data_IF_402368937470
#
_entry.id   IF_402368937470
#
_cell.length_a   1.000
_cell.length_b   1.000
_cell.length_c   1.000
_cell.angle_alpha   90.00
_cell.angle_beta   90.00
_cell.angle_gamma   90.00
#
_symmetry.space_group_name_H-M   'P 1'
#
loop_
_entity.id
_entity.type
_entity.pdbx_description
1 polymer ?
#
# COMPACT_ATOMS: atom_id res chain seq x y z
N UNK A 1 6.72 4.76 8.93
CA UNK A 1 5.88 5.62 9.48
C UNK A 1 6.67 6.45 10.64
N UNK A 2 5.76 7.58 10.60
CA UNK A 2 6.12 8.35 11.59
C UNK A 2 4.73 9.53 11.75
N UNK A 3 4.90 10.13 12.74
CA UNK A 3 4.04 11.81 13.18
C UNK A 3 4.74 12.83 12.65
N UNK A 4 6.21 12.79 13.09
CA UNK A 4 6.86 14.43 12.38
C UNK A 4 6.72 14.37 10.72
N UNK A 5 6.32 16.04 10.79
CA UNK A 5 6.96 16.28 9.44
C UNK A 5 7.95 16.24 9.13
N UNK A 6 9.01 16.59 9.69
CA UNK A 6 10.10 16.58 9.29
C UNK A 6 10.95 15.34 8.64
N UNK A 7 10.87 14.22 9.46
CA UNK A 7 10.82 12.84 9.09
C UNK A 7 10.42 12.76 7.42
N UNK A 8 9.15 12.86 7.11
CA UNK A 8 8.52 12.77 6.45
C UNK A 8 8.44 14.01 4.93
N UNK A 9 9.21 14.72 5.55
CA UNK A 9 9.72 15.64 4.25
C UNK A 9 11.09 15.34 3.87
N UNK A 10 12.22 14.74 4.78
CA UNK A 10 13.14 14.43 4.16
C UNK A 10 13.04 12.99 3.37
N UNK A 11 11.71 12.08 3.92
CA UNK A 11 12.03 10.70 2.75
C UNK A 11 11.38 11.18 1.47
N UNK A 12 10.59 12.37 1.36
CA UNK A 12 10.06 12.66 0.14
C UNK A 12 11.23 13.47 -0.44
N UNK A 13 12.47 13.92 -0.01
CA UNK A 13 13.13 14.93 -0.33
C UNK A 13 14.29 13.75 -1.12
N UNK A 14 14.52 12.40 -0.09
CA UNK A 14 15.69 11.44 -0.66
C UNK A 14 14.38 10.39 -1.57
N UNK A 15 13.37 10.45 -1.97
CA UNK A 15 13.35 9.95 -2.24
C UNK A 15 12.70 10.51 -4.04
N UNK A 16 12.27 11.50 -3.63
CA UNK A 16 11.47 12.12 -4.94
C UNK A 16 10.06 12.57 -5.30
N UNK A 17 9.19 10.78 -5.66
CA UNK A 17 7.89 10.26 -5.80
C UNK A 17 7.96 9.55 -4.75
N UNK A 18 6.64 9.80 -3.89
CA UNK A 18 6.05 8.77 -2.75
C UNK A 18 5.25 9.06 -2.18
N UNK A 19 4.30 8.13 -2.14
CA UNK A 19 2.67 7.85 -1.32
C UNK A 19 2.70 8.35 0.18
N UNK A 20 1.76 9.33 0.29
CA UNK A 20 1.63 9.32 1.82
C UNK A 20 -0.02 8.92 2.11
N UNK A 21 0.22 8.01 3.06
CA UNK A 21 -1.09 7.27 3.47
C UNK A 21 -1.32 7.49 5.21
N UNK A 22 -2.83 7.64 5.67
CA UNK A 22 -2.88 6.82 7.11
C UNK A 22 -2.73 5.40 7.66
N UNK A 23 -2.54 5.27 8.66
CA UNK A 23 -2.53 3.89 8.92
C UNK A 23 -3.80 2.79 8.47
N UNK A 24 -4.66 3.57 9.13
CA UNK A 24 -6.27 3.07 9.57
C UNK A 24 -7.24 3.58 8.44
N UNK A 25 -6.37 3.98 7.22
CA UNK A 25 -7.60 4.13 5.93
C UNK A 25 -7.99 2.72 5.30
N UNK A 26 -9.43 2.80 4.29
CA UNK A 26 -9.92 1.66 3.46
C UNK A 26 -10.33 2.50 2.41
N UNK A 27 -10.05 1.41 1.17
CA UNK A 27 -10.65 1.55 0.08
C UNK A 27 -9.70 3.05 -0.62
N UNK A 28 -8.44 2.97 -0.47
CA UNK A 28 -7.91 3.98 -1.00
C UNK A 28 -8.00 5.05 -0.64
N UNK A 29 -9.18 5.76 0.55
CA UNK A 29 -9.07 7.09 1.24
C UNK A 29 -7.70 7.61 1.60
N UNK A 30 -7.87 8.96 1.26
CA UNK A 30 -6.48 10.05 1.46
C UNK A 30 -5.05 9.19 1.52
N UNK A 31 -4.86 8.69 0.51
CA UNK A 31 -3.71 8.26 -0.32
C UNK A 31 -3.27 9.33 -0.85
N UNK A 32 -2.12 9.70 -1.24
CA UNK A 32 -1.75 11.24 -2.07
C UNK A 32 -0.27 10.53 -2.48
N UNK A 33 -0.33 10.69 -3.63
CA UNK A 33 0.73 10.65 -4.76
C UNK A 33 1.67 12.02 -4.65
N UNK A 34 2.48 12.19 -3.08
CA UNK A 34 3.07 14.03 -3.44
C UNK A 34 4.68 13.64 -5.10
N UNK A 35 4.81 14.69 -5.80
CA UNK A 35 6.09 14.18 -6.22
C UNK A 35 7.32 15.69 -6.12
N UNK A 36 8.12 15.69 -6.15
CA UNK A 36 9.51 16.64 -5.76
C UNK A 36 8.92 18.19 -5.72
N UNK A 37 8.23 18.32 -6.26
CA UNK A 37 8.04 19.85 -6.43
C UNK A 37 6.16 20.03 -6.43
N UNK A 38 5.78 18.98 -5.46
CA UNK A 38 4.04 19.30 -4.78
C UNK A 38 3.94 20.62 -3.57
N UNK A 39 3.18 21.46 -4.29
CA UNK A 39 3.17 22.47 -3.74
C UNK A 39 2.48 22.25 -2.30
N UNK A 40 1.40 21.37 -2.20
CA UNK A 40 0.78 20.92 -1.03
C UNK A 40 1.03 19.93 -0.15
N UNK A 41 2.31 19.86 -0.52
CA UNK A 41 3.14 18.39 0.75
C UNK A 41 2.73 18.82 1.80
N UNK A 42 3.05 20.19 2.52
CA UNK A 42 2.65 20.39 4.05
C UNK A 42 1.18 20.75 4.24
N UNK A 43 -0.04 20.84 3.66
CA UNK A 43 -0.73 20.50 4.27
C UNK A 43 -1.60 19.32 3.87
N UNK A 44 -0.82 18.24 3.17
CA UNK A 44 -0.99 16.58 2.79
C UNK A 44 -0.42 16.16 4.26
N UNK A 45 0.87 16.85 4.78
CA UNK A 45 1.42 16.60 5.80
C UNK A 45 0.61 16.62 7.19
N UNK A 46 0.19 18.05 7.02
CA UNK A 46 -0.32 18.51 8.43
C UNK A 46 -2.05 17.42 8.71
N UNK A 47 -2.59 17.41 7.29
CA UNK A 47 -4.29 16.60 7.26
C UNK A 47 -3.75 15.15 7.64
N UNK A 48 -3.14 14.55 7.02
CA UNK A 48 -2.99 13.09 7.45
C UNK A 48 -2.27 12.90 9.12
N UNK A 49 -1.49 13.86 9.23
CA UNK A 49 -1.03 13.91 10.67
C UNK A 49 -1.62 14.45 11.61
N UNK A 50 -2.55 14.84 11.03
CA UNK A 50 -3.43 15.74 12.25
C UNK A 50 -2.83 16.93 13.11
N UNK A 51 -1.61 17.08 12.30
CA UNK A 51 -0.63 18.22 12.58
C UNK A 51 0.65 17.80 14.29
N UNK A 52 0.68 16.45 13.27
CA UNK A 52 1.94 15.75 14.66
C UNK A 52 1.08 14.58 15.38
N UNK A 53 -0.66 14.60 15.40
CA UNK A 53 -0.89 13.61 16.83
C UNK A 53 -1.12 12.42 16.29
N UNK A 54 -1.29 11.69 14.89
CA UNK A 54 -1.77 10.75 14.38
C UNK A 54 -0.20 10.35 13.46
N UNK A 55 0.31 9.02 13.73
CA UNK A 55 1.14 8.35 12.34
C UNK A 55 0.63 8.48 11.03
N UNK A 56 1.65 8.45 9.87
CA UNK A 56 1.09 8.74 8.47
C UNK A 56 1.86 7.46 8.23
N UNK A 57 1.74 6.58 6.98
CA UNK A 57 2.90 6.10 6.36
C UNK A 57 3.66 6.97 5.27
N UNK A 58 4.84 6.50 4.87
CA UNK A 58 5.52 7.27 3.90
C UNK A 58 5.81 5.78 2.97
N UNK A 59 5.50 5.80 1.86
CA UNK A 59 6.60 4.66 0.77
C UNK A 59 7.25 5.55 -0.40
N UNK A 60 7.91 4.78 -0.84
CA UNK A 60 8.30 5.36 -2.26
C UNK A 60 7.12 4.73 -3.28
N UNK A 61 6.66 5.99 -4.37
CA UNK A 61 6.05 5.23 -5.52
C UNK A 61 6.50 3.97 -5.86
N UNK A 62 5.80 2.96 -6.44
CA UNK A 62 6.05 2.16 -7.02
C UNK A 62 5.18 2.03 -8.31
N UNK A 63 6.02 2.66 -9.63
CA UNK A 63 5.27 2.53 -11.11
C UNK A 63 4.56 1.78 -11.65
N UNK A 64 5.17 0.25 -11.11
CA UNK A 64 4.54 -1.05 -11.78
C UNK A 64 2.78 -1.49 -11.49
N UNK A 65 2.17 0.04 -10.28
CA UNK A 65 0.38 0.06 -10.01
C UNK A 65 -0.04 -0.01 -11.26
N UNK A 66 0.29 0.58 -12.12
CA UNK A 66 0.08 0.77 -13.45
C UNK A 66 -0.72 -0.72 -13.93
N UNK A 67 0.01 -2.19 -13.70
CA UNK A 67 -0.30 -3.65 -13.79
C UNK A 67 -1.35 -4.20 -12.78
N UNK A 68 -1.60 -3.28 -11.65
CA UNK A 68 -2.19 -3.63 -11.08
C UNK A 68 -1.48 -3.59 -10.03
N UNK A 69 -2.48 -3.31 -8.34
CA UNK A 69 -2.15 -3.49 -6.82
C UNK A 69 -3.15 -5.04 -6.99
N UNK A 70 -1.71 -5.97 -6.82
CA UNK A 70 -2.46 -7.82 -6.55
C UNK A 70 -3.04 -7.62 -4.65
N UNK A 71 -4.00 -8.05 -4.57
CA UNK A 71 -4.45 -8.51 -3.22
C UNK A 71 -4.34 -9.81 -3.25
N UNK A 72 -3.26 -10.37 -2.54
CA UNK A 72 -3.49 -11.79 -2.21
C UNK A 72 -4.11 -12.05 -0.78
N UNK A 73 -4.36 -13.70 -0.71
CA UNK A 73 -5.86 -13.91 0.58
C UNK A 73 -4.12 -15.06 1.07
N UNK A 74 -4.28 -14.61 2.59
CA UNK A 74 -3.12 -15.99 2.98
C UNK A 74 -4.20 -16.33 3.81
N UNK A 75 -4.65 -17.52 4.13
CA UNK A 75 -5.68 -17.87 5.21
C UNK A 75 -4.61 -19.29 5.72
N UNK A 76 -5.05 -19.17 7.54
CA UNK A 76 -4.26 -19.67 8.04
C UNK A 76 -2.60 -20.20 7.78
N UNK A 77 -2.03 -19.02 7.18
CA UNK A 77 -0.31 -18.83 7.04
C UNK A 77 -0.35 -19.40 5.40
N UNK A 78 -1.26 -20.08 4.85
CA UNK A 78 -1.34 -20.37 3.55
C UNK A 78 -2.06 -19.76 2.32
N UNK A 79 -1.39 -19.14 1.11
CA UNK A 79 -1.50 -18.57 -0.07
C UNK A 79 -2.38 -19.00 -0.59
N UNK A 80 -3.23 -18.42 -0.99
CA UNK A 80 -4.49 -18.58 -1.77
C UNK A 80 -3.55 -18.38 -3.71
N UNK A 81 -4.08 -19.69 -4.35
CA UNK A 81 -3.18 -19.36 -5.86
C UNK A 81 -3.41 -18.68 -6.58
N UNK A 82 -4.33 -17.64 -6.36
CA UNK A 82 -4.78 -16.37 -7.51
C UNK A 82 -4.97 -15.40 -6.23
N UNK A 83 -4.89 -14.27 -7.39
CA UNK A 83 -4.84 -12.81 -6.36
C UNK A 83 -5.76 -11.86 -7.42
N UNK A 84 -6.36 -10.78 -6.56
CA UNK A 84 -6.99 -10.69 -7.72
C UNK A 84 -6.12 -9.00 -7.54
N UNK A 85 -5.85 -8.82 -9.19
CA UNK A 85 -4.82 -7.27 -9.79
C UNK A 85 -5.99 -6.40 -9.53
N UNK A 86 -5.89 -5.64 -9.20
CA UNK A 86 -7.03 -4.09 -8.97
C UNK A 86 -6.13 -2.87 -9.83
N UNK A 87 -6.73 -2.82 -11.40
CA UNK A 87 -5.95 -2.42 -12.58
C UNK A 87 -6.65 -0.63 -11.82
N UNK A 88 -5.84 0.53 -11.69
CA UNK A 88 -6.17 1.59 -11.55
C UNK A 88 -7.12 2.59 -12.79
N UNK A 89 -8.40 2.80 -12.84
CA UNK A 89 -8.91 3.75 -13.58
C UNK A 89 -7.76 5.29 -14.58
N UNK A 90 -8.20 5.13 -15.76
CA UNK A 90 -7.22 6.36 -16.41
C UNK A 90 -7.28 7.72 -15.60
N UNK A 91 -6.05 7.37 -15.13
CA UNK A 91 -6.07 9.19 -14.90
C UNK A 91 -5.83 9.05 -13.19
N UNK A 92 -6.21 8.16 -12.45
CA UNK A 92 -5.92 7.17 -11.24
C UNK A 92 -4.68 6.59 -11.23
N UNK A 93 -3.97 6.74 -9.47
CA UNK A 93 -3.03 6.48 -9.35
C UNK A 93 -3.71 5.21 -8.44
N UNK A 94 -4.87 5.21 -7.72
CA UNK A 94 -5.00 3.42 -6.64
C UNK A 94 -5.78 2.86 -7.64
N UNK A 95 -5.32 1.50 -7.09
CA UNK A 95 -5.78 0.20 -7.42
C UNK A 95 -6.84 -0.13 -6.77
N UNK A 96 -7.64 0.37 -5.88
CA UNK A 96 -8.45 -0.05 -5.09
C UNK A 96 -9.78 0.33 -6.10
N UNK A 97 -11.02 -0.71 -5.81
CA UNK A 97 -12.23 -0.97 -6.53
C UNK A 97 -12.99 -0.09 -6.18
N UNK A 98 -13.12 0.69 -5.12
CA UNK A 98 -13.69 1.87 -4.50
C UNK A 98 -13.72 3.22 -5.30
N UNK A 99 -12.50 3.04 -5.87
CA UNK A 99 -11.77 4.33 -6.70
C UNK A 99 -11.70 4.04 -8.08
N UNK A 100 -12.39 3.50 -8.45
CA UNK A 100 -13.10 2.46 -9.45
C UNK A 100 -12.01 2.26 -10.75
N UNK A 101 -10.93 1.53 -9.50
CA UNK A 101 -10.28 0.40 -10.30
C UNK A 101 -10.82 -0.82 -11.24
N UNK A 102 -10.80 -2.09 -11.65
CA UNK A 102 -10.99 -2.57 -12.59
C UNK A 102 -10.24 -4.21 -11.68
N UNK A 103 -11.02 -4.83 -11.42
CA UNK A 103 -10.22 -6.41 -10.56
C UNK A 103 -10.14 -7.62 -12.12
N UNK A 104 -9.26 -7.55 -12.25
CA UNK A 104 -8.64 -9.22 -13.01
C UNK A 104 -8.04 -10.07 -11.97
N UNK A 105 -8.81 -11.45 -11.85
CA UNK A 105 -8.14 -12.37 -11.24
C UNK A 105 -6.88 -13.28 -12.35
N UNK A 106 -5.35 -13.24 -11.59
CA UNK A 106 -4.74 -13.68 -11.86
C UNK A 106 -3.54 -14.69 -10.96
N UNK A 107 -3.27 -16.01 -11.92
CA UNK A 107 -2.38 -16.99 -10.71
C UNK A 107 -0.88 -15.96 -9.73
N UNK A 108 -0.55 -16.24 -9.21
CA UNK A 108 0.63 -15.78 -8.24
C UNK A 108 1.76 -16.33 -8.74
N UNK A 109 2.75 -15.23 -9.07
CA UNK A 109 3.86 -15.48 -9.53
C UNK A 109 4.92 -15.77 -8.63
N UNK A 110 6.19 -16.28 -8.86
CA UNK A 110 7.02 -16.65 -8.17
C UNK A 110 7.43 -16.15 -7.01
N UNK A 111 7.70 -14.53 -7.53
CA UNK A 111 8.01 -13.56 -6.37
C UNK A 111 6.57 -13.42 -5.52
N UNK A 112 5.44 -13.80 -5.85
CA UNK A 112 4.01 -12.92 -5.24
C UNK A 112 3.93 -14.39 -3.95
N UNK A 113 4.43 -15.39 -4.54
CA UNK A 113 4.38 -16.78 -3.39
C UNK A 113 5.78 -16.08 -2.52
N UNK A 114 6.68 -15.84 -3.13
CA UNK A 114 8.07 -15.75 -1.81
C UNK A 114 8.02 -14.58 -0.64
N UNK A 115 6.50 -13.31 -1.05
CA UNK A 115 6.55 -12.52 -0.31
C UNK A 115 5.44 -13.12 0.77
N UNK A 116 4.48 -13.82 0.34
CA UNK A 116 3.50 -14.65 1.09
C UNK A 116 4.19 -15.47 2.07
N UNK A 117 5.14 -16.02 1.52
CA UNK A 117 5.83 -16.98 2.45
C UNK A 117 6.36 -16.49 3.37
N UNK A 118 6.65 -15.77 3.27
CA UNK A 118 7.61 -14.56 4.19
C UNK A 118 7.61 -14.11 5.71
N UNK A 119 5.83 -13.76 4.54
CA UNK A 119 5.40 -13.08 5.74
C UNK A 119 4.29 -14.20 6.89
N UNK A 120 4.17 -15.27 5.92
CA UNK A 120 2.88 -16.39 6.77
C UNK A 120 3.46 -16.96 7.91
N UNK A 121 4.59 -16.96 8.35
CA UNK A 121 4.73 -17.64 9.80
C UNK A 121 4.72 -16.36 10.98
N UNK A 122 5.23 -15.32 10.74
CA UNK A 122 4.64 -14.07 11.77
C UNK A 122 3.35 -13.88 11.36
N UNK A 123 2.46 -14.31 10.51
CA UNK A 123 0.97 -13.80 10.44
C UNK A 123 0.13 -15.05 11.81
N UNK A 124 0.71 -16.38 11.20
CA UNK A 124 0.25 -17.88 12.05
C UNK A 124 0.82 -17.34 13.60
N UNK A 125 1.69 -17.46 13.88
CA UNK A 125 2.09 -17.01 15.15
C UNK A 125 1.42 -16.03 15.91
N UNK A 126 0.80 -14.97 15.34
CA UNK A 126 0.28 -13.92 15.67
C UNK A 126 -1.27 -14.60 15.76
N UNK A 127 -1.50 -15.14 15.04
CA UNK A 127 -3.14 -15.70 15.22
C UNK A 127 -3.96 -15.04 14.38
N UNK A 128 -2.86 -14.61 13.29
CA UNK A 128 -3.61 -13.55 12.20
C UNK A 128 -4.15 -14.81 10.97
N UNK A 129 -5.39 -15.04 11.02
CA UNK A 129 -5.69 -16.73 10.01
C UNK A 129 -6.16 -16.05 8.65
N UNK A 130 -6.73 -15.01 9.16
CA UNK A 130 -6.94 -14.15 7.46
C UNK A 130 -6.78 -12.80 7.43
N UNK A 131 -5.68 -12.78 6.54
CA UNK A 131 -4.91 -11.77 5.97
C UNK A 131 -5.16 -11.27 4.26
N UNK A 132 -4.98 -10.30 3.83
CA UNK A 132 -4.70 -9.36 2.66
C UNK A 132 -3.63 -9.32 2.77
N UNK A 133 -2.93 -9.61 1.82
CA UNK A 133 -1.54 -8.84 1.61
C UNK A 133 -1.44 -8.00 0.12
N UNK A 134 -1.44 -6.35 -0.38
CA UNK A 134 -1.23 -5.86 -0.87
C UNK A 134 -0.02 -5.95 -1.75
N UNK A 135 0.25 -6.34 -3.05
CA UNK A 135 1.61 -6.01 -3.79
C UNK A 135 1.36 -5.30 -5.21
N UNK A 136 2.33 -4.51 -5.19
CA UNK A 136 2.66 -3.82 -6.76
C UNK A 136 4.04 -4.40 -7.10
N UNK A 137 3.92 -4.54 -8.35
CA UNK A 137 4.94 -5.24 -8.93
C UNK A 137 5.98 -6.41 -7.96
N UNK A 138 6.96 -6.42 -7.30
CA UNK A 138 7.44 -7.28 -6.52
C UNK A 138 7.57 -6.55 -4.81
N UNK A 139 6.80 -5.40 -4.67
CA UNK A 139 6.94 -5.14 -3.39
C UNK A 139 5.55 -5.39 -2.76
N UNK A 140 6.10 -5.89 -1.58
CA UNK A 140 4.63 -6.02 -0.32
C UNK A 140 4.09 -4.17 -0.07
N UNK A 141 3.26 -3.96 0.22
CA UNK A 141 2.73 -2.86 0.41
C UNK A 141 2.08 -2.41 1.25
N UNK A 142 1.02 -3.15 1.48
CA UNK A 142 -0.09 -3.05 2.66
C UNK A 142 -0.27 -4.80 3.74
N UNK A 143 -0.11 -4.81 4.50
CA UNK A 143 -0.75 -6.34 5.00
C UNK A 143 -2.33 -5.55 6.20
N UNK A 144 -3.29 -6.14 5.34
CA UNK A 144 -4.17 -6.13 5.87
C UNK A 144 -4.99 -7.26 6.62
N UNK A 145 -5.59 -6.72 8.33
CA UNK A 145 -5.74 -7.65 8.56
C UNK A 145 -7.35 -7.72 9.22
N UNK A 146 -8.14 -8.78 9.74
CA UNK A 146 -9.42 -8.44 9.92
C UNK A 146 -9.84 -9.33 11.05
#
# INVERSE_FOLDING_TARGET
MTRKAEKIKQFREQHGDVILKPLDGMGGASIFRVKENDPNVSVIIETLTNHGQNYAMAQTFVPDISNGDKRILVVDGEAMPYCLARIPAKGETRGNLAAGGTGEARPLSETDKQIAAAVAPTLKEKGLIFVGLDVIGDKLTEINVT
#
